data_IF_265611915717
#
_entry.id   IF_265611915717
#
_cell.length_a   1.000
_cell.length_b   1.000
_cell.length_c   1.000
_cell.angle_alpha   90.00
_cell.angle_beta   90.00
_cell.angle_gamma   90.00
#
_symmetry.space_group_name_H-M   'P 1'
#
loop_
_entity.id
_entity.type
_entity.pdbx_description
1 polymer ?
#
# COMPACT_ATOMS: atom_id res chain seq x y z
N UNK A 1 -25.67 11.69 9.07
CA UNK A 1 -25.21 10.86 8.32
C UNK A 1 -25.93 11.36 6.70
N UNK A 2 -25.16 11.49 5.74
CA UNK A 2 -25.49 11.85 4.17
C UNK A 2 -26.96 11.24 3.83
N UNK A 3 -27.56 11.20 3.12
CA UNK A 3 -28.65 10.77 2.03
C UNK A 3 -28.05 9.81 1.35
N UNK A 4 -28.56 8.63 1.22
CA UNK A 4 -28.31 7.54 1.09
C UNK A 4 -27.20 6.74 1.82
N UNK A 5 -26.78 7.21 2.77
CA UNK A 5 -25.99 6.33 3.86
C UNK A 5 -26.39 4.89 4.27
N UNK A 6 -25.75 3.87 4.23
CA UNK A 6 -26.16 2.48 4.40
C UNK A 6 -25.78 2.11 6.07
N UNK A 7 -26.43 1.06 6.81
CA UNK A 7 -26.39 0.75 7.81
C UNK A 7 -24.66 0.10 8.15
N UNK A 8 -23.51 -0.22 7.07
CA UNK A 8 -22.48 -0.29 7.81
C UNK A 8 -21.96 1.68 7.53
N UNK A 9 -22.20 2.47 6.85
CA UNK A 9 -21.84 3.44 7.21
C UNK A 9 -22.02 4.14 8.09
N UNK A 10 -23.50 4.08 9.02
CA UNK A 10 -24.07 4.06 10.39
C UNK A 10 -23.11 3.60 11.41
N UNK A 11 -22.47 1.93 11.64
CA UNK A 11 -21.75 1.34 12.05
C UNK A 11 -20.18 1.92 12.37
N UNK A 12 -19.69 2.39 11.45
CA UNK A 12 -18.32 3.01 11.30
C UNK A 12 -18.10 4.92 11.95
N UNK A 13 -19.90 5.21 11.89
CA UNK A 13 -19.54 6.09 12.49
C UNK A 13 -19.88 6.53 13.98
N UNK A 14 -20.48 5.59 14.60
CA UNK A 14 -20.66 5.09 16.05
C UNK A 14 -19.13 4.65 16.74
N UNK A 15 -18.39 3.65 16.18
CA UNK A 15 -16.71 3.16 16.02
C UNK A 15 -16.24 2.48 15.28
N UNK A 16 -14.88 2.54 14.49
CA UNK A 16 -14.11 1.88 13.98
C UNK A 16 -14.72 -0.14 14.11
N UNK A 17 -14.04 -0.07 15.79
CA UNK A 17 -14.26 -1.80 15.84
C UNK A 17 -15.75 -2.51 15.68
N UNK A 18 -17.32 -1.57 15.67
CA UNK A 18 -18.07 -1.88 15.55
C UNK A 18 -18.43 -1.89 14.26
N UNK A 19 -17.77 -0.89 13.07
CA UNK A 19 -18.39 -0.91 12.02
C UNK A 19 -17.37 -2.07 11.14
N UNK A 20 -15.96 -2.14 11.82
CA UNK A 20 -15.08 -3.48 11.23
C UNK A 20 -15.60 -5.02 11.95
N UNK A 21 -16.27 -4.90 12.51
CA UNK A 21 -17.27 -6.43 13.18
C UNK A 21 -18.70 -6.01 12.29
N UNK A 22 -19.10 -5.22 11.97
CA UNK A 22 -20.61 -4.91 11.22
C UNK A 22 -20.82 -6.46 10.42
N UNK A 23 -22.36 -7.34 10.66
CA UNK A 23 -22.13 -8.17 10.19
C UNK A 23 -23.63 -8.00 9.33
N UNK A 24 -24.83 -6.87 10.12
CA UNK A 24 -25.82 -6.54 9.33
C UNK A 24 -26.42 -5.84 10.38
N UNK A 25 -27.61 -5.26 10.33
CA UNK A 25 -28.58 -4.51 11.11
C UNK A 25 -29.81 -5.21 11.84
N UNK A 26 -30.56 -4.10 12.57
CA UNK A 26 -31.91 -4.27 13.10
C UNK A 26 -32.30 -3.02 12.23
N UNK A 27 -33.33 -2.80 11.79
CA UNK A 27 -33.82 -1.57 11.30
C UNK A 27 -35.61 -1.45 11.57
N UNK A 28 -35.64 -1.23 12.51
CA UNK A 28 -37.15 -0.34 12.70
C UNK A 28 -37.56 -2.27 13.44
N UNK A 29 -37.05 -2.86 13.79
CA UNK A 29 -36.80 -4.97 14.66
C UNK A 29 -37.06 -5.07 13.60
N UNK A 30 -36.72 -5.07 12.09
CA UNK A 30 -36.27 -6.38 11.01
C UNK A 30 -34.48 -5.64 10.86
N UNK A 31 -34.21 -7.55 10.44
CA UNK A 31 -32.71 -7.73 10.26
C UNK A 31 -32.67 -6.96 8.40
N UNK A 32 -31.72 -6.41 8.56
CA UNK A 32 -31.36 -6.58 7.60
C UNK A 32 -29.86 -5.89 6.77
N UNK A 33 -29.26 -6.45 5.78
CA UNK A 33 -28.27 -6.61 5.32
C UNK A 33 -27.23 -5.01 5.06
N UNK A 34 -25.87 -5.35 5.33
CA UNK A 34 -24.74 -4.20 5.84
C UNK A 34 -25.29 -3.10 4.67
N UNK A 35 -25.97 -3.41 3.56
CA UNK A 35 -25.78 -2.07 2.20
C UNK A 35 -27.02 -1.71 2.43
N UNK A 36 -28.37 -1.49 3.48
CA UNK A 36 -29.65 -1.41 3.46
C UNK A 36 -29.13 0.35 4.16
N UNK A 37 -30.00 0.78 2.98
CA UNK A 37 -29.76 2.34 2.61
C UNK A 37 -31.11 2.74 4.12
N UNK A 38 -30.31 3.53 4.96
CA UNK A 38 -31.44 4.46 6.07
C UNK A 38 -32.39 5.52 5.79
N UNK A 39 -33.10 5.32 6.42
CA UNK A 39 -33.86 7.08 6.28
C UNK A 39 -34.34 7.87 7.64
N UNK A 40 -34.23 8.70 7.68
CA UNK A 40 -34.55 9.82 9.06
C UNK A 40 -35.86 9.11 9.99
N UNK A 41 -35.35 8.73 11.38
CA UNK A 41 -36.21 8.23 12.15
C UNK A 41 -36.33 6.88 11.64
N UNK A 42 -35.29 5.94 11.42
CA UNK A 42 -34.91 4.70 11.44
C UNK A 42 -34.44 4.47 12.96
N UNK A 43 -34.74 3.51 13.43
CA UNK A 43 -34.21 3.21 14.94
C UNK A 43 -33.34 1.80 14.80
N UNK A 44 -32.56 2.24 14.66
CA UNK A 44 -31.00 1.19 13.91
C UNK A 44 -29.87 0.62 15.66
N UNK A 45 -29.88 -0.94 15.49
CA UNK A 45 -29.24 -1.68 16.26
C UNK A 45 -28.39 -2.43 15.02
N UNK A 46 -26.90 -2.24 15.65
CA UNK A 46 -26.02 -3.23 14.94
C UNK A 46 -25.84 -4.42 15.51
N UNK A 47 -25.75 -4.97 14.14
CA UNK A 47 -25.20 -6.95 14.92
C UNK A 47 -23.50 -6.83 14.54
N UNK A 48 -22.58 -7.16 15.20
CA UNK A 48 -21.24 -7.76 15.02
C UNK A 48 -20.95 -9.12 15.55
N UNK A 49 -19.98 -9.40 14.86
CA UNK A 49 -19.45 -10.86 15.43
C UNK A 49 -17.67 -10.48 15.22
N UNK A 50 -17.35 -11.59 16.43
CA UNK A 50 -15.86 -11.41 16.48
C UNK A 50 -15.22 -12.34 15.15
N UNK A 51 -15.33 -12.51 14.49
CA UNK A 51 -14.99 -13.37 13.18
C UNK A 51 -15.33 -12.47 11.95
N UNK A 52 -15.55 -11.62 11.68
CA UNK A 52 -15.85 -10.44 10.79
C UNK A 52 -15.13 -9.51 10.71
N UNK A 53 -14.33 -9.29 9.50
CA UNK A 53 -13.29 -8.58 9.11
C UNK A 53 -13.89 -8.04 8.02
N UNK A 54 -13.29 -6.48 7.61
CA UNK A 54 -13.68 -5.80 6.65
C UNK A 54 -12.84 -6.58 5.17
N UNK A 55 -13.93 -6.48 3.92
CA UNK A 55 -13.31 -6.46 2.69
C UNK A 55 -13.63 -5.32 1.96
N UNK A 56 -13.31 -5.59 0.70
CA UNK A 56 -12.38 -4.73 -0.58
C UNK A 56 -14.03 -4.19 -0.75
N UNK A 57 -14.80 -5.33 -1.03
CA UNK A 57 -16.15 -5.01 -1.25
C UNK A 57 -17.08 -3.80 -0.30
N UNK A 58 -16.55 -3.75 1.09
CA UNK A 58 -16.96 -2.81 1.47
C UNK A 58 -16.99 -1.29 1.05
N UNK A 59 -16.29 -0.71 0.58
CA UNK A 59 -15.71 0.62 -0.48
C UNK A 59 -16.48 0.76 -1.24
N UNK A 60 -17.48 -0.46 -1.47
CA UNK A 60 -18.72 -0.40 -2.99
C UNK A 60 -20.10 -0.16 -2.32
N UNK A 61 -20.16 -0.89 -0.71
CA UNK A 61 -20.79 -0.27 0.11
C UNK A 61 -21.42 1.01 0.77
N UNK A 62 -20.30 0.98 1.00
CA UNK A 62 -20.81 2.25 1.85
C UNK A 62 -20.48 3.98 1.01
N UNK A 63 -20.71 4.86 1.55
CA UNK A 63 -21.02 5.98 0.80
C UNK A 63 -19.97 6.96 1.39
N UNK A 64 -19.88 7.46 2.52
CA UNK A 64 -18.99 8.16 3.69
C UNK A 64 -17.57 8.04 3.80
N UNK A 65 -17.30 8.88 3.38
CA UNK A 65 -15.54 9.60 3.61
C UNK A 65 -15.03 8.82 4.20
N UNK A 66 -15.48 8.94 5.78
CA UNK A 66 -14.83 8.77 6.91
C UNK A 66 -14.96 6.80 6.84
N UNK A 67 -16.35 6.33 6.70
CA UNK A 67 -16.44 4.92 6.75
C UNK A 67 -15.03 4.33 5.72
N UNK A 68 -15.08 5.14 4.15
CA UNK A 68 -14.19 4.79 3.20
C UNK A 68 -12.50 4.48 3.66
N UNK A 69 -12.29 5.68 4.55
CA UNK A 69 -10.80 5.72 5.21
C UNK A 69 -10.68 4.83 5.86
N UNK A 70 -11.52 4.54 6.74
CA UNK A 70 -11.45 3.63 7.73
C UNK A 70 -11.31 2.25 7.35
N UNK A 71 -11.54 2.00 6.74
CA UNK A 71 -11.75 0.26 5.82
C UNK A 71 -10.65 0.22 5.09
N UNK A 72 -9.95 1.18 4.36
CA UNK A 72 -9.11 1.12 3.48
C UNK A 72 -7.39 1.07 4.52
N UNK A 73 -8.04 1.57 5.87
CA UNK A 73 -7.01 1.65 6.96
C UNK A 73 -6.98 0.32 7.12
N UNK A 74 -8.06 -0.64 7.96
CA UNK A 74 -8.07 -1.83 8.32
C UNK A 74 -7.71 -2.80 7.58
N UNK A 75 -7.77 -2.46 5.98
CA UNK A 75 -7.18 -3.39 4.96
C UNK A 75 -5.76 -3.18 5.04
N UNK A 76 -5.18 -1.92 4.78
CA UNK A 76 -3.68 -1.90 4.68
C UNK A 76 -3.60 -2.63 6.13
N UNK A 77 -3.42 -2.77 7.42
CA UNK A 77 -2.98 -3.12 8.41
C UNK A 77 -3.57 -4.61 8.62
N UNK A 78 -4.53 -5.16 8.01
CA UNK A 78 -4.42 -6.98 7.58
C UNK A 78 -3.17 -7.31 6.78
N UNK A 79 -3.39 -6.75 5.57
CA UNK A 79 -2.89 -6.78 5.18
C UNK A 79 -1.15 -6.44 5.63
N UNK A 80 -0.60 -5.65 6.48
CA UNK A 80 0.80 -5.69 7.30
C UNK A 80 1.24 -6.66 7.92
N UNK A 81 -0.14 -7.32 8.65
CA UNK A 81 0.44 -8.45 9.40
C UNK A 81 0.45 -9.42 8.81
N UNK A 82 -0.68 -9.88 7.66
CA UNK A 82 0.00 -11.24 6.72
C UNK A 82 1.37 -11.23 6.10
N UNK A 83 1.87 -9.75 5.47
CA UNK A 83 3.12 -9.66 5.18
C UNK A 83 4.12 -9.85 6.68
N UNK A 84 3.65 -9.63 7.83
CA UNK A 84 4.89 -9.88 8.52
C UNK A 84 4.59 -11.42 8.96
N UNK A 85 3.44 -12.24 9.16
CA UNK A 85 3.57 -13.89 9.16
C UNK A 85 4.59 -14.35 7.80
N UNK A 86 3.89 -13.63 6.35
CA UNK A 86 4.68 -14.50 5.95
C UNK A 86 6.27 -14.30 5.53
N UNK A 87 6.47 -12.83 5.97
CA UNK A 87 8.17 -12.57 6.45
C UNK A 87 9.36 -13.40 7.20
N UNK A 88 8.05 -13.40 8.61
CA UNK A 88 8.94 -15.05 9.07
C UNK A 88 9.01 -16.38 8.64
N UNK A 89 7.55 -16.75 8.08
CA UNK A 89 7.24 -18.28 7.36
C UNK A 89 8.14 -18.24 6.38
N UNK A 90 8.45 -16.97 5.45
CA UNK A 90 9.71 -17.12 4.46
C UNK A 90 11.29 -17.40 5.08
N UNK A 91 11.21 -16.35 6.12
CA UNK A 91 12.74 -16.68 7.02
C UNK A 91 13.33 -17.98 7.49
N UNK A 92 11.63 -18.74 8.11
CA UNK A 92 11.64 -19.94 8.25
C UNK A 92 12.33 -20.87 7.01
N UNK A 93 11.78 -20.42 6.18
CA UNK A 93 11.87 -21.85 4.83
C UNK A 93 12.94 -21.68 3.86
N UNK A 94 13.43 -20.56 4.11
CA UNK A 94 15.04 -20.18 3.83
C UNK A 94 16.10 -20.68 4.06
N UNK A 95 15.49 -20.82 5.88
CA UNK A 95 16.94 -21.34 6.77
C UNK A 95 16.96 -22.91 6.59
N UNK A 96 15.38 -23.33 6.17
CA UNK A 96 15.56 -24.90 6.19
C UNK A 96 15.86 -25.22 4.97
N UNK A 97 16.05 -24.31 3.80
CA UNK A 97 16.34 -24.82 2.16
C UNK A 97 17.83 -24.56 2.23
N UNK A 98 18.73 -23.93 3.34
CA UNK A 98 20.04 -23.57 3.23
C UNK A 98 20.37 -22.27 2.64
N UNK A 99 19.65 -21.53 2.01
CA UNK A 99 19.99 -20.16 1.39
C UNK A 99 19.85 -19.01 2.18
N UNK A 100 20.92 -18.37 1.95
CA UNK A 100 21.24 -17.09 2.72
C UNK A 100 19.99 -16.02 2.23
N UNK A 101 19.70 -15.55 3.61
CA UNK A 101 18.53 -14.35 3.47
C UNK A 101 19.18 -12.53 3.55
N UNK A 102 20.08 -12.77 2.31
CA UNK A 102 20.74 -11.21 1.92
C UNK A 102 20.33 -10.59 1.05
N UNK A 103 19.80 -9.15 0.79
CA UNK A 103 19.12 -8.33 -0.11
C UNK A 103 19.79 -8.75 -1.62
N UNK A 104 20.63 -9.58 -2.07
CA UNK A 104 21.04 -10.31 -3.25
C UNK A 104 19.54 -11.34 -3.31
N UNK A 105 19.51 -12.26 -2.67
CA UNK A 105 18.74 -13.39 -2.71
C UNK A 105 17.27 -12.66 -2.47
N UNK A 106 16.89 -11.56 -1.66
CA UNK A 106 15.32 -10.93 -2.05
C UNK A 106 15.53 -10.67 -3.22
N UNK A 107 16.57 -9.71 -4.00
CA UNK A 107 15.97 -9.21 -5.21
C UNK A 107 16.07 -10.43 -6.65
N UNK A 108 16.75 -11.33 -6.34
CA UNK A 108 16.20 -12.69 -7.07
C UNK A 108 15.34 -13.30 -7.31
N UNK A 109 14.68 -13.16 -5.39
CA UNK A 109 13.24 -13.75 -5.60
C UNK A 109 12.16 -13.07 -6.34
N UNK A 110 12.63 -11.73 -6.19
CA UNK A 110 11.71 -10.60 -6.71
C UNK A 110 11.73 -11.04 -8.10
N UNK A 111 12.41 -10.85 -8.53
CA UNK A 111 12.83 -11.28 -10.30
C UNK A 111 12.00 -12.80 -10.06
N UNK A 112 12.77 -13.49 -9.60
CA UNK A 112 11.73 -14.84 -9.90
C UNK A 112 10.40 -15.02 -9.92
N UNK A 113 9.61 -14.59 -8.89
CA UNK A 113 8.35 -14.82 -8.79
C UNK A 113 7.80 -13.34 -9.31
N UNK A 114 7.79 -12.64 -10.12
CA UNK A 114 7.80 -11.36 -10.61
C UNK A 114 6.97 -10.39 -9.47
N UNK A 115 7.37 -10.31 -8.66
CA UNK A 115 6.45 -9.16 -7.55
C UNK A 115 7.59 -7.83 -7.15
N UNK A 116 6.69 -6.81 -7.58
CA UNK A 116 6.93 -5.34 -7.86
C UNK A 116 7.99 -4.98 -5.92
N UNK A 117 7.90 -5.49 -4.72
CA UNK A 117 8.53 -5.31 -3.07
C UNK A 117 8.50 -6.27 -2.56
N UNK A 118 9.76 -6.07 -2.21
CA UNK A 118 9.75 -6.78 -1.01
C UNK A 118 8.36 -7.48 0.07
N UNK A 119 8.03 -6.36 0.40
CA UNK A 119 6.39 -6.39 0.80
C UNK A 119 5.49 -7.30 -0.16
N UNK A 120 5.58 -7.15 -0.92
CA UNK A 120 4.56 -8.19 -1.97
C UNK A 120 4.69 -9.51 -1.70
N UNK A 121 6.55 -9.54 -2.01
CA UNK A 121 6.62 -11.30 -1.89
C UNK A 121 6.70 -11.28 -0.21
N UNK A 122 6.50 -10.74 0.67
CA UNK A 122 6.26 -11.26 2.25
C UNK A 122 5.03 -11.43 1.64
N UNK A 123 3.99 -10.61 1.72
CA UNK A 123 2.37 -10.76 1.57
C UNK A 123 1.87 -12.03 0.45
N UNK A 124 2.33 -12.54 -0.47
CA UNK A 124 2.20 -13.94 -1.33
C UNK A 124 2.85 -14.63 -0.23
N UNK A 125 3.76 -14.57 -0.09
CA UNK A 125 4.19 -15.84 0.95
C UNK A 125 3.01 -16.29 2.17
N UNK A 126 2.83 -14.94 2.60
CA UNK A 126 2.02 -15.16 4.15
C UNK A 126 0.30 -15.96 3.34
N UNK A 127 0.23 -15.32 2.30
CA UNK A 127 -1.43 -15.83 1.77
C UNK A 127 -1.03 -17.57 1.52
N UNK A 128 0.13 -17.58 1.08
CA UNK A 128 0.13 -19.02 0.44
C UNK A 128 0.36 -19.09 -0.62
N UNK A 129 0.39 -18.21 -1.73
CA UNK A 129 0.73 -18.26 -3.07
C UNK A 129 1.90 -18.74 -3.15
N UNK A 130 2.84 -18.34 -2.78
CA UNK A 130 4.84 -18.70 -2.43
C UNK A 130 4.62 -19.80 -1.50
N UNK A 131 4.32 -21.03 -2.28
CA UNK A 131 4.68 -22.16 -1.05
C UNK A 131 6.24 -22.65 -1.14
N UNK A 132 6.28 -23.50 -0.19
CA UNK A 132 7.99 -24.28 -0.42
C UNK A 132 8.32 -24.92 -1.70
N UNK A 133 7.13 -25.53 -2.46
CA UNK A 133 7.83 -25.92 -3.40
C UNK A 133 8.17 -25.04 -4.49
N UNK A 134 7.51 -23.78 -4.70
CA UNK A 134 8.10 -22.68 -5.75
C UNK A 134 8.72 -22.22 -4.77
N UNK A 135 9.35 -22.07 -3.91
CA UNK A 135 11.22 -21.88 -3.32
C UNK A 135 12.08 -22.79 -3.24
N UNK A 136 11.63 -23.97 -3.49
CA UNK A 136 12.30 -25.32 -3.64
C UNK A 136 12.87 -25.09 -5.21
N UNK A 137 12.14 -24.28 -6.21
CA UNK A 137 12.13 -24.18 -7.60
C UNK A 137 13.43 -22.93 -7.77
N UNK A 138 12.86 -22.23 -6.56
CA UNK A 138 14.15 -20.73 -6.73
C UNK A 138 15.13 -21.67 -6.15
N UNK A 139 15.33 -22.39 -5.49
CA UNK A 139 16.65 -23.02 -4.79
C UNK A 139 17.69 -23.20 -5.93
N UNK A 140 17.22 -24.34 -6.83
CA UNK A 140 17.48 -24.66 -8.37
C UNK A 140 17.58 -23.25 -9.25
N UNK A 141 17.28 -22.47 -9.36
CA UNK A 141 17.30 -21.25 -10.08
C UNK A 141 18.83 -20.32 -10.27
N UNK A 142 19.06 -20.67 -11.38
CA UNK A 142 20.76 -20.24 -11.61
C UNK A 142 20.36 -19.14 -12.25
N UNK A 143 20.41 -17.63 -11.66
CA UNK A 143 20.26 -16.91 -12.71
C UNK A 143 21.40 -17.00 -13.76
N UNK A 144 21.06 -16.78 -14.52
CA UNK A 144 22.53 -16.29 -15.98
C UNK A 144 22.31 -15.02 -15.88
N UNK A 145 23.94 -14.98 -15.37
CA UNK A 145 24.34 -13.37 -15.37
C UNK A 145 23.77 -12.66 -14.34
N UNK A 146 24.72 -11.29 -13.77
CA UNK A 146 23.97 -10.61 -13.32
C UNK A 146 22.72 -9.63 -14.49
N UNK A 147 21.45 -10.03 -13.49
CA UNK A 147 20.54 -8.42 -14.38
C UNK A 147 21.21 -7.68 -14.73
N UNK A 148 21.73 -7.25 -15.64
CA UNK A 148 21.95 -5.64 -15.68
C UNK A 148 20.94 -5.48 -15.76
N UNK A 149 20.38 -4.54 -14.94
CA UNK A 149 19.20 -3.68 -15.89
C UNK A 149 20.03 -2.65 -17.00
N UNK A 150 19.82 -2.64 -18.24
CA UNK A 150 20.53 -2.16 -19.02
C UNK A 150 20.10 -0.59 -18.34
N UNK A 151 21.29 0.24 -17.77
CA UNK A 151 21.29 1.60 -17.63
C UNK A 151 21.74 1.25 -19.14
N UNK A 152 20.87 2.51 -19.95
CA UNK A 152 21.04 2.88 -21.85
C UNK A 152 22.29 3.70 -21.58
N UNK A 153 23.37 3.33 -21.08
CA UNK A 153 24.50 4.41 -21.77
C UNK A 153 24.92 4.25 -22.98
N UNK A 154 24.25 5.52 -23.41
CA UNK A 154 24.56 6.18 -24.23
C UNK A 154 26.12 6.81 -24.56
N UNK A 155 26.80 6.47 -25.40
CA UNK A 155 27.80 6.80 -26.08
C UNK A 155 27.80 8.33 -26.68
N UNK A 156 29.26 8.68 -26.59
CA UNK A 156 29.03 10.29 -26.79
C UNK A 156 29.12 11.01 -27.18
N UNK A 157 28.89 12.10 -27.26
CA UNK A 157 29.66 13.43 -28.24
C UNK A 157 28.65 13.56 -28.93
N UNK A 158 27.67 14.51 -29.24
CA UNK A 158 27.16 15.93 -30.24
C UNK A 158 26.44 16.90 -29.61
N UNK A 159 27.18 17.85 -29.46
CA UNK A 159 26.23 19.43 -29.65
C UNK A 159 25.37 19.41 -28.42
N UNK A 160 25.43 20.43 -27.94
CA UNK A 160 24.34 21.65 -27.09
C UNK A 160 23.48 21.96 -27.96
N UNK A 161 22.06 21.49 -27.75
CA UNK A 161 21.08 22.18 -28.08
C UNK A 161 20.18 22.23 -27.18
N UNK A 162 19.91 23.46 -26.27
CA UNK A 162 18.79 24.18 -25.61
C UNK A 162 17.63 24.13 -25.33
N UNK A 163 17.24 22.90 -24.84
CA UNK A 163 16.11 22.22 -24.91
C UNK A 163 15.85 22.08 -23.41
N UNK A 164 14.49 22.48 -22.61
CA UNK A 164 14.40 22.02 -21.23
C UNK A 164 14.05 20.60 -21.40
N UNK A 165 15.03 19.66 -20.07
CA UNK A 165 14.74 18.90 -19.91
C UNK A 165 13.75 18.37 -19.00
N UNK A 166 12.83 17.04 -18.91
CA UNK A 166 11.76 17.07 -17.92
C UNK A 166 12.19 16.69 -16.85
N UNK A 167 13.45 16.83 -16.26
CA UNK A 167 14.30 15.86 -14.72
C UNK A 167 14.93 17.25 -14.48
N UNK A 168 14.79 18.52 -14.31
CA UNK A 168 14.72 19.51 -13.38
C UNK A 168 14.77 19.46 -11.93
N UNK A 169 13.67 18.55 -11.64
CA UNK A 169 13.28 18.65 -10.15
C UNK A 169 13.62 17.18 -9.45
N UNK A 170 15.05 16.49 -9.47
CA UNK A 170 14.95 15.25 -8.91
C UNK A 170 15.61 15.59 -7.52
N UNK A 171 15.72 15.80 -6.48
CA UNK A 171 15.95 15.63 -5.14
C UNK A 171 16.44 14.37 -4.81
N UNK A 172 17.91 13.82 -4.51
CA UNK A 172 18.30 12.89 -3.55
C UNK A 172 18.67 12.91 -2.49
N UNK A 173 18.03 12.16 -1.48
CA UNK A 173 17.65 12.61 -0.15
C UNK A 173 18.37 10.71 0.77
N UNK A 174 19.59 10.80 0.61
CA UNK A 174 20.35 9.99 1.33
C UNK A 174 20.41 8.68 0.60
N UNK A 175 21.97 7.79 0.92
CA UNK A 175 22.40 6.63 0.04
C UNK A 175 21.15 5.72 -0.44
N UNK A 176 19.95 5.38 0.31
CA UNK A 176 19.18 4.27 0.34
C UNK A 176 17.63 4.80 -0.13
N UNK A 177 17.37 6.04 -0.48
CA UNK A 177 16.38 6.11 -0.73
C UNK A 177 15.63 6.22 -2.03
N UNK A 178 14.49 5.60 -2.70
CA UNK A 178 13.91 5.55 -3.98
C UNK A 178 13.55 7.02 -4.11
N UNK A 179 13.89 7.32 -5.89
CA UNK A 179 13.65 8.70 -6.19
C UNK A 179 12.62 9.68 -5.96
N UNK A 180 12.75 9.93 -4.81
CA UNK A 180 11.37 10.75 -4.56
C UNK A 180 10.97 11.59 -5.45
N UNK A 181 9.50 12.08 -6.09
CA UNK A 181 8.83 13.18 -7.34
C UNK A 181 9.06 14.26 -6.08
N UNK A 182 9.45 15.59 -6.22
CA UNK A 182 9.12 16.74 -5.47
C UNK A 182 8.77 17.38 -5.97
N UNK A 183 7.70 18.82 -5.53
CA UNK A 183 7.48 20.15 -6.38
C UNK A 183 7.99 21.27 -5.44
N UNK A 184 8.69 21.72 -6.15
CA UNK A 184 8.68 23.32 -5.05
C UNK A 184 7.47 24.35 -5.23
N UNK A 185 7.16 24.85 -4.22
CA UNK A 185 6.25 25.54 -3.40
C UNK A 185 6.36 26.83 -4.38
N UNK A 186 4.81 27.33 -4.48
CA UNK A 186 4.88 28.58 -5.90
C UNK A 186 4.59 29.57 -5.03
N UNK A 187 4.77 29.39 -3.36
CA UNK A 187 3.87 30.44 -2.82
C UNK A 187 5.27 31.38 -2.11
N UNK A 188 6.81 30.60 -2.36
CA UNK A 188 7.68 30.84 -1.40
C UNK A 188 8.73 30.66 -2.81
N UNK A 189 9.03 29.78 -3.79
CA UNK A 189 9.75 29.82 -4.46
C UNK A 189 11.16 29.66 -3.99
N UNK A 190 11.65 28.48 -3.08
CA UNK A 190 13.08 28.12 -3.00
C UNK A 190 13.93 27.73 -4.16
N UNK A 191 15.27 28.43 -4.02
CA UNK A 191 15.99 28.24 -4.43
C UNK A 191 17.32 27.61 -4.05
N UNK A 192 18.57 26.69 -4.88
CA UNK A 192 19.62 25.96 -4.18
C UNK A 192 20.47 26.87 -3.09
N UNK A 193 20.20 26.17 -2.12
CA UNK A 193 20.85 27.44 -0.61
C UNK A 193 20.24 27.91 0.39
N UNK A 194 18.72 27.95 -0.03
CA UNK A 194 17.44 27.92 1.27
C UNK A 194 17.73 27.20 2.17
N UNK A 195 17.23 27.22 3.03
CA UNK A 195 16.93 26.12 4.25
C UNK A 195 15.43 25.81 3.74
N UNK A 196 14.81 25.05 3.72
CA UNK A 196 13.72 24.25 3.10
C UNK A 196 13.03 23.15 3.97
N UNK A 197 11.94 22.70 3.67
CA UNK A 197 11.36 21.92 4.68
C UNK A 197 10.26 21.12 3.76
N UNK A 198 9.97 20.10 3.12
CA UNK A 198 8.95 19.01 2.83
C UNK A 198 7.85 18.70 3.29
N UNK A 199 6.84 19.26 2.72
CA UNK A 199 5.53 19.21 3.09
C UNK A 199 5.23 17.30 2.25
N UNK A 200 4.64 16.56 2.69
CA UNK A 200 4.46 15.51 1.91
C UNK A 200 2.81 15.68 1.97
N UNK A 201 2.12 15.64 0.67
CA UNK A 201 0.46 15.92 0.26
C UNK A 201 0.14 14.67 -0.20
N UNK A 202 -1.29 14.25 -0.47
CA UNK A 202 -1.81 12.71 -0.68
C UNK A 202 -1.90 13.27 -1.80
N UNK A 203 -2.35 14.03 -2.97
CA UNK A 203 -2.22 14.39 -4.30
C UNK A 203 -0.88 14.74 -5.10
N UNK A 204 -0.14 15.40 -4.58
CA UNK A 204 1.52 15.80 -5.30
C UNK A 204 2.55 15.69 -4.89
N UNK A 205 2.64 14.54 -3.90
CA UNK A 205 3.60 14.33 -3.74
C UNK A 205 4.26 14.80 -2.46
N UNK A 206 5.99 15.21 -2.63
CA UNK A 206 6.36 16.09 -1.62
C UNK A 206 6.65 17.51 -2.09
N UNK A 207 6.10 18.42 -1.69
CA UNK A 207 6.17 19.83 -2.07
C UNK A 207 7.17 20.45 -0.84
N UNK A 208 7.92 20.89 -1.49
CA UNK A 208 9.35 21.82 -0.86
C UNK A 208 8.94 23.37 -0.87
N UNK A 209 9.13 24.14 0.65
CA UNK A 209 9.07 25.38 1.29
C UNK A 209 10.08 25.80 1.23
N UNK A 210 10.45 27.24 1.23
CA UNK A 210 11.40 27.45 2.40
C UNK A 210 10.99 27.59 3.86
N UNK A 211 12.04 27.60 5.02
CA UNK A 211 11.85 28.33 5.89
C UNK A 211 11.39 29.84 6.16
#
# INVERSE_FOLDING_TARGET
LPAGATALDFAFEIHTDIGAKCIGAKVNQKLVPINHLLKNGDQIEILTSSKQKPNEDWLRIVVTQKAKAKIKDLLREDKRHVAEDGKETLLRKLKQLKIDANTQTFEQMRAFFNVNSQFELHYEVGVGKIGLNELRRFKDYKPEGPVRRESQESKPEAEIKTGKSPYEDILLIGEDMDVVEYKLAKCCTPIPGDEVFGFVTVSEGIKIHRT
#
